data_IF_326879044534
#
_entry.id   IF_326879044534
#
_cell.length_a   1.000
_cell.length_b   1.000
_cell.length_c   1.000
_cell.angle_alpha   90.00
_cell.angle_beta   90.00
_cell.angle_gamma   90.00
#
_symmetry.space_group_name_H-M   'P 1'
#
loop_
_entity.id
_entity.type
_entity.pdbx_description
1 polymer ?
#
# COMPACT_ATOMS: atom_id res chain seq x y z
N UNK A 1 -13.60 -24.13 25.54
CA UNK A 1 -11.96 -25.29 26.07
C UNK A 1 -10.76 -24.71 26.78
N UNK A 2 -10.53 -25.15 28.27
CA UNK A 2 -9.43 -24.48 28.34
C UNK A 2 -7.93 -24.87 28.08
N UNK A 3 -7.51 -23.55 28.18
CA UNK A 3 -5.93 -23.63 27.06
C UNK A 3 -5.09 -24.77 27.47
N UNK A 4 -4.99 -25.30 28.78
CA UNK A 4 -4.40 -26.67 29.52
C UNK A 4 -4.83 -27.53 28.57
N UNK A 5 -6.30 -27.79 28.47
CA UNK A 5 -6.52 -29.20 27.61
C UNK A 5 -6.32 -29.12 26.50
N UNK A 6 -6.05 -27.76 25.53
CA UNK A 6 -5.68 -27.78 24.09
C UNK A 6 -4.02 -27.94 23.97
N UNK A 7 -3.23 -27.45 24.71
CA UNK A 7 -1.97 -27.38 24.88
C UNK A 7 -1.59 -29.01 25.26
N UNK A 8 -2.13 -29.76 26.18
CA UNK A 8 -2.06 -31.11 26.17
C UNK A 8 -2.64 -32.15 25.07
N UNK A 9 -3.78 -31.83 24.67
CA UNK A 9 -4.00 -32.33 23.61
C UNK A 9 -3.06 -32.50 21.96
N UNK A 10 -2.73 -31.38 21.98
CA UNK A 10 -1.58 -31.00 20.95
C UNK A 10 -0.14 -31.43 21.50
N UNK A 11 0.45 -31.49 22.21
CA UNK A 11 1.35 -32.50 22.49
C UNK A 11 1.08 -33.83 22.31
N UNK A 12 -0.17 -34.55 22.67
CA UNK A 12 -0.20 -35.51 22.47
C UNK A 12 -0.56 -35.93 20.92
N UNK A 13 -0.23 -35.31 19.60
CA UNK A 13 0.11 -35.18 18.35
C UNK A 13 -1.57 -34.64 18.14
N UNK A 14 -2.50 -34.75 18.61
CA UNK A 14 -3.65 -33.52 18.27
C UNK A 14 -3.74 -32.38 17.34
N UNK A 15 -4.27 -32.21 16.46
CA UNK A 15 -3.81 -30.89 15.74
C UNK A 15 -5.52 -30.53 15.10
N UNK A 16 -6.38 -30.97 15.27
CA UNK A 16 -7.87 -30.52 14.81
C UNK A 16 -8.70 -30.39 16.24
N UNK A 17 -8.58 -28.62 15.97
CA UNK A 17 -9.33 -28.05 17.15
C UNK A 17 -10.44 -27.11 16.22
N UNK A 18 -10.51 -26.91 15.52
CA UNK A 18 -11.65 -26.81 14.45
C UNK A 18 -12.92 -26.35 15.35
N UNK A 19 -13.81 -25.07 15.19
CA UNK A 19 -14.73 -24.59 16.25
C UNK A 19 -14.23 -24.31 17.80
N UNK A 20 -13.40 -24.65 18.35
CA UNK A 20 -12.91 -24.47 19.63
C UNK A 20 -13.10 -23.49 19.98
N UNK A 21 -14.13 -22.79 20.99
CA UNK A 21 -13.98 -22.12 22.18
C UNK A 21 -12.96 -21.53 23.00
N UNK A 22 -11.93 -20.49 22.24
CA UNK A 22 -10.82 -19.94 22.78
C UNK A 22 -10.97 -18.46 23.17
N UNK A 23 -12.29 -17.93 23.21
CA UNK A 23 -12.40 -16.75 23.12
C UNK A 23 -11.49 -15.89 24.28
N UNK A 24 -10.76 -15.02 24.24
CA UNK A 24 -9.48 -14.58 25.72
C UNK A 24 -8.95 -15.31 25.95
N UNK A 25 -8.89 -16.36 25.32
CA UNK A 25 -7.58 -17.51 26.17
C UNK A 25 -6.26 -16.89 25.91
N UNK A 26 -5.69 -16.75 27.08
CA UNK A 26 -4.12 -16.73 26.67
C UNK A 26 -3.01 -17.93 26.48
N UNK A 27 -2.62 -17.88 24.93
CA UNK A 27 -1.99 -18.31 24.78
C UNK A 27 -0.83 -17.85 23.74
N UNK A 28 -0.03 -16.84 24.73
CA UNK A 28 1.03 -16.23 24.27
C UNK A 28 2.09 -17.33 24.68
N UNK A 29 2.76 -17.08 23.03
CA UNK A 29 4.57 -17.89 23.19
C UNK A 29 4.00 -19.49 22.66
N UNK A 30 2.69 -19.90 22.63
CA UNK A 30 2.16 -21.31 22.60
C UNK A 30 2.51 -22.15 21.46
N UNK A 31 2.89 -23.00 21.13
CA UNK A 31 3.84 -23.61 20.02
C UNK A 31 2.73 -24.43 19.40
N UNK A 32 1.80 -24.24 18.41
CA UNK A 32 0.53 -24.62 17.55
C UNK A 32 0.89 -24.66 16.21
N UNK A 33 2.13 -24.82 15.69
CA UNK A 33 2.76 -25.48 14.27
C UNK A 33 1.76 -26.44 13.48
N UNK A 34 0.88 -26.14 12.50
CA UNK A 34 0.28 -26.93 11.47
C UNK A 34 -1.33 -27.02 12.40
N UNK A 35 -1.66 -26.37 13.24
CA UNK A 35 -2.68 -26.42 14.70
C UNK A 35 -4.11 -26.00 13.31
N UNK A 36 -4.97 -27.03 12.84
CA UNK A 36 -6.50 -26.79 12.91
C UNK A 36 -6.71 -25.89 14.08
N UNK A 37 -7.42 -24.43 14.10
CA UNK A 37 -8.64 -23.73 14.62
C UNK A 37 -9.76 -23.20 13.43
N UNK A 38 -9.83 -24.15 12.31
CA UNK A 38 -10.51 -23.61 11.53
C UNK A 38 -12.19 -22.65 12.35
N UNK A 39 -12.60 -21.91 12.10
CA UNK A 39 -13.65 -21.81 12.50
C UNK A 39 -13.83 -21.23 13.78
N UNK A 40 -12.77 -21.43 14.79
CA UNK A 40 -12.45 -21.41 16.18
C UNK A 40 -13.09 -19.99 16.13
N UNK A 41 -13.43 -19.88 17.74
CA UNK A 41 -13.57 -18.33 18.51
C UNK A 41 -12.15 -18.25 19.21
N UNK A 42 -11.59 -17.13 18.66
CA UNK A 42 -10.80 -16.52 19.07
C UNK A 42 -10.96 -14.92 19.75
N UNK A 43 -11.78 -14.47 19.72
CA UNK A 43 -12.10 -13.14 20.14
C UNK A 43 -11.27 -12.77 21.49
N UNK A 44 -10.28 -12.21 20.92
CA UNK A 44 -9.73 -11.13 22.40
C UNK A 44 -8.62 -12.02 22.88
N UNK A 45 -8.56 -13.09 22.13
CA UNK A 45 -7.62 -14.03 23.07
C UNK A 45 -6.21 -13.25 22.75
N UNK A 46 -5.00 -13.87 23.57
CA UNK A 46 -3.79 -13.10 23.32
C UNK A 46 -2.78 -14.63 22.77
N UNK A 47 -2.36 -14.02 21.58
CA UNK A 47 -1.81 -15.35 20.96
C UNK A 47 -0.64 -14.65 20.33
N UNK A 48 0.01 -13.41 21.09
CA UNK A 48 1.35 -12.82 21.00
C UNK A 48 2.51 -13.55 21.15
N UNK A 49 3.60 -13.67 19.91
CA UNK A 49 4.50 -14.30 19.73
C UNK A 49 4.40 -15.77 19.73
N UNK A 50 2.95 -16.02 19.83
CA UNK A 50 2.31 -17.56 19.02
C UNK A 50 3.69 -18.10 18.00
N UNK A 51 3.90 -19.43 17.79
CA UNK A 51 4.37 -20.40 16.74
C UNK A 51 3.29 -21.16 15.77
N UNK A 52 2.46 -20.21 15.28
CA UNK A 52 1.43 -20.88 14.04
C UNK A 52 1.91 -21.10 12.76
N UNK A 53 2.55 -21.09 12.41
CA UNK A 53 3.37 -21.57 11.16
C UNK A 53 2.62 -23.00 10.39
N UNK A 54 2.04 -22.87 9.43
CA UNK A 54 1.46 -23.56 8.37
C UNK A 54 -0.38 -23.98 9.50
N UNK A 55 -0.72 -23.17 10.45
CA UNK A 55 -1.89 -23.24 11.00
C UNK A 55 -2.91 -22.67 10.22
N UNK A 56 -4.00 -23.67 10.54
CA UNK A 56 -5.22 -23.11 9.38
C UNK A 56 -6.10 -22.63 10.57
N UNK A 57 -6.43 -21.34 9.86
CA UNK A 57 -7.53 -20.46 10.47
C UNK A 57 -8.40 -20.06 9.77
N UNK A 58 -8.98 -20.98 8.76
CA UNK A 58 -10.14 -20.62 7.95
C UNK A 58 -11.55 -20.13 8.62
N UNK A 59 -11.94 -19.11 8.09
CA UNK A 59 -13.29 -18.44 9.01
C UNK A 59 -13.39 -18.23 10.55
N UNK A 60 -12.05 -18.49 11.60
CA UNK A 60 -12.00 -17.72 12.69
C UNK A 60 -12.33 -16.79 12.95
N UNK A 61 -13.12 -17.04 13.93
CA UNK A 61 -13.45 -15.21 14.63
C UNK A 61 -12.00 -14.89 15.42
N UNK A 62 -11.49 -13.91 15.08
CA UNK A 62 -9.57 -13.06 15.95
C UNK A 62 -10.41 -11.97 16.02
N UNK A 63 -11.52 -11.08 16.27
CA UNK A 63 -11.99 -9.80 16.49
C UNK A 63 -10.75 -9.59 17.78
N UNK A 64 -10.09 -8.39 17.43
CA UNK A 64 -9.19 -7.91 18.94
C UNK A 64 -8.24 -9.08 19.17
N UNK A 65 -8.19 -9.78 18.53
CA UNK A 65 -6.94 -10.49 18.88
C UNK A 65 -5.54 -10.08 19.40
N UNK A 66 -4.75 -10.64 19.78
CA UNK A 66 -3.29 -10.19 19.79
C UNK A 66 -2.75 -10.84 19.63
N UNK A 67 -1.94 -11.00 18.09
CA UNK A 67 -0.86 -11.24 17.37
C UNK A 67 0.12 -10.53 17.34
N UNK A 68 0.73 -9.78 17.80
CA UNK A 68 1.69 -9.37 18.39
C UNK A 68 3.30 -10.43 18.03
N UNK A 69 3.77 -10.12 17.05
CA UNK A 69 5.02 -10.80 16.71
C UNK A 69 4.51 -12.52 16.69
N UNK A 70 3.90 -12.77 16.61
CA UNK A 70 3.47 -14.07 16.22
C UNK A 70 3.60 -14.10 15.13
N UNK A 71 4.52 -16.10 14.54
CA UNK A 71 5.10 -17.09 13.66
C UNK A 71 3.95 -17.45 12.86
N UNK A 72 3.40 -16.91 11.65
CA UNK A 72 1.87 -17.11 10.82
C UNK A 72 2.66 -17.81 9.70
N UNK A 73 4.31 -17.70 9.49
CA UNK A 73 4.62 -18.26 8.34
C UNK A 73 3.72 -19.22 7.51
N UNK A 74 3.30 -19.24 6.31
CA UNK A 74 2.41 -19.95 5.61
C UNK A 74 1.06 -20.35 5.60
N UNK A 75 1.05 -19.52 7.24
CA UNK A 75 -0.88 -20.20 7.61
C UNK A 75 -1.70 -19.58 6.91
N UNK A 76 -3.17 -19.81 6.75
CA UNK A 76 -4.07 -20.53 6.21
C UNK A 76 -5.18 -19.39 6.77
N UNK A 77 -5.56 -17.90 6.56
CA UNK A 77 -6.88 -17.53 7.11
C UNK A 77 -7.91 -16.98 5.86
N UNK A 78 -8.35 -18.39 5.14
CA UNK A 78 -8.86 -17.50 4.08
C UNK A 78 -10.72 -17.38 4.99
N UNK A 79 -11.14 -15.96 5.01
CA UNK A 79 -12.38 -15.61 5.62
C UNK A 79 -12.36 -15.23 6.71
N UNK A 80 -10.95 -15.21 7.39
CA UNK A 80 -10.85 -15.20 8.94
C UNK A 80 -11.34 -13.16 9.18
N UNK A 81 -12.24 -13.40 10.49
CA UNK A 81 -12.09 -12.08 11.06
C UNK A 81 -11.22 -11.64 11.85
N UNK A 82 -10.06 -10.71 11.53
CA UNK A 82 -9.42 -10.03 11.89
C UNK A 82 -9.45 -8.78 12.68
N UNK A 83 -11.21 -8.10 12.59
CA UNK A 83 -11.06 -6.59 12.86
C UNK A 83 -10.35 -6.22 13.96
N UNK A 84 -9.71 -5.30 14.09
CA UNK A 84 -9.26 -4.39 15.09
C UNK A 84 -8.09 -5.47 16.08
N UNK A 85 -7.29 -6.45 15.29
CA UNK A 85 -7.00 -7.22 15.76
C UNK A 85 -4.91 -6.67 15.93
N UNK A 86 -4.32 -6.83 16.93
CA UNK A 86 -2.67 -6.39 16.59
C UNK A 86 -2.17 -7.67 16.09
N UNK A 87 -1.76 -6.91 14.89
CA UNK A 87 -0.50 -7.63 14.24
C UNK A 87 0.73 -7.52 14.41
N UNK A 88 1.08 -5.97 15.03
CA UNK A 88 2.37 -5.44 14.87
C UNK A 88 3.26 -7.04 15.11
N UNK A 89 4.30 -5.90 14.16
CA UNK A 89 5.65 -7.02 13.96
C UNK A 89 5.80 -8.30 13.50
N UNK A 90 4.09 -9.09 13.09
CA UNK A 90 3.72 -10.35 13.24
C UNK A 90 4.71 -11.05 11.77
N UNK A 91 4.79 -12.35 11.80
CA UNK A 91 5.54 -12.82 10.75
C UNK A 91 4.39 -13.73 9.45
N UNK A 92 4.37 -12.80 8.45
CA UNK A 92 2.97 -13.83 7.77
C UNK A 92 3.73 -14.10 6.00
N UNK A 93 4.90 -13.93 6.25
CA UNK A 93 5.50 -14.33 5.15
C UNK A 93 4.97 -15.86 4.19
N UNK A 94 4.51 -15.58 2.98
CA UNK A 94 3.33 -16.71 2.36
C UNK A 94 2.26 -17.32 2.72
N UNK A 95 1.62 -16.43 3.87
CA UNK A 95 0.57 -16.47 4.42
C UNK A 95 -0.57 -16.31 3.53
N UNK A 96 -1.82 -17.56 3.37
CA UNK A 96 -2.72 -17.32 2.89
C UNK A 96 -3.96 -16.13 3.04
N UNK A 97 -4.18 -15.30 3.02
CA UNK A 97 -5.62 -14.53 4.33
C UNK A 97 -6.74 -13.84 2.59
N UNK A 98 -6.60 -14.70 1.84
CA UNK A 98 -8.14 -14.23 1.00
C UNK A 98 -8.99 -13.92 1.76
N UNK A 99 -9.89 -12.90 1.24
CA UNK A 99 -11.18 -12.02 1.29
C UNK A 99 -10.85 -12.23 3.25
N UNK A 100 -10.05 -11.88 4.08
CA UNK A 100 -9.54 -11.41 5.57
C UNK A 100 -10.11 -10.31 5.89
N UNK A 101 -10.70 -10.07 6.99
CA UNK A 101 -11.73 -9.24 7.32
C UNK A 101 -10.43 -8.50 8.04
N UNK A 102 -9.50 -7.49 8.06
CA UNK A 102 -8.56 -6.73 8.88
C UNK A 102 -8.74 -4.96 9.73
N UNK A 103 -10.30 -4.74 8.97
CA UNK A 103 -10.86 -3.53 9.27
C UNK A 103 -10.44 -2.79 10.92
N UNK A 104 -9.64 -1.71 10.72
CA UNK A 104 -9.11 -0.73 12.01
C UNK A 104 -7.97 -1.75 12.63
N UNK A 105 -7.34 -2.94 12.02
CA UNK A 105 -6.44 -3.91 11.90
C UNK A 105 -4.89 -3.11 12.62
N UNK A 106 -4.28 -3.12 13.78
CA UNK A 106 -2.50 -2.85 13.97
C UNK A 106 -1.80 -4.10 12.51
N UNK A 107 -0.58 -3.42 11.70
CA UNK A 107 0.29 -4.17 11.20
C UNK A 107 1.35 -3.55 11.35
N UNK A 108 1.79 -2.59 11.94
CA UNK A 108 2.92 -1.62 12.00
C UNK A 108 4.28 -2.90 11.83
N UNK A 109 5.01 -2.64 11.02
CA UNK A 109 5.90 -3.35 10.70
C UNK A 109 5.99 -5.01 10.44
N UNK A 110 4.77 -5.28 10.73
CA UNK A 110 4.67 -6.87 9.75
C UNK A 110 5.22 -7.41 8.65
N UNK A 111 5.57 -8.38 8.56
CA UNK A 111 6.16 -9.16 7.39
C UNK A 111 5.13 -9.89 6.67
N UNK A 112 4.47 -9.18 5.52
CA UNK A 112 3.55 -9.95 4.97
C UNK A 112 3.76 -10.78 3.75
N UNK A 113 5.47 -10.63 2.92
CA UNK A 113 5.99 -10.71 1.99
C UNK A 113 5.48 -12.15 1.19
N UNK A 114 5.14 -11.55 -0.06
CA UNK A 114 4.44 -12.91 -0.90
C UNK A 114 3.21 -13.21 -0.24
N UNK A 115 2.98 -12.66 0.62
CA UNK A 115 1.25 -13.06 1.18
C UNK A 115 0.11 -12.49 0.15
N UNK A 116 -0.40 -13.86 0.49
CA UNK A 116 -2.12 -13.57 -0.85
C UNK A 116 -3.29 -12.96 0.13
N UNK A 117 -3.06 -11.90 -0.27
CA UNK A 117 -4.72 -10.79 0.72
C UNK A 117 -5.57 -10.17 -0.63
N UNK A 118 -5.52 -11.21 -1.42
CA UNK A 118 -6.62 -10.60 -2.79
C UNK A 118 -8.25 -10.85 -1.92
N UNK A 119 -8.87 -9.36 -2.39
CA UNK A 119 -10.48 -9.16 -1.82
C UNK A 119 -10.06 -8.62 -0.58
N UNK A 120 -9.03 -8.71 0.20
CA UNK A 120 -8.94 -8.28 1.79
C UNK A 120 -9.67 -7.07 2.06
N UNK A 121 -10.26 -6.66 3.28
CA UNK A 121 -10.47 -5.60 3.92
C UNK A 121 -9.48 -4.94 4.99
N UNK A 122 -8.86 -3.90 4.77
CA UNK A 122 -8.29 -3.30 5.10
C UNK A 122 -8.51 -1.84 5.47
N UNK A 123 -9.34 -1.47 4.99
CA UNK A 123 -10.48 -0.27 5.62
C UNK A 123 -9.56 0.31 7.09
N UNK A 124 -9.39 1.78 7.16
CA UNK A 124 -8.68 2.24 7.92
C UNK A 124 -7.55 1.22 9.07
N UNK A 125 -6.50 0.01 8.52
CA UNK A 125 -6.10 -0.26 9.00
C UNK A 125 -4.14 0.44 8.95
N UNK A 126 -4.41 -0.05 10.05
CA UNK A 126 -2.60 1.31 10.43
C UNK A 126 -1.32 -0.17 9.87
N UNK A 127 -0.87 0.13 8.90
CA UNK A 127 0.09 -0.84 8.13
C UNK A 127 1.14 -0.24 7.74
N UNK A 128 1.83 0.75 8.89
CA UNK A 128 2.93 1.81 9.04
C UNK A 128 4.30 0.81 8.82
N UNK A 129 5.32 0.98 7.86
CA UNK A 129 6.59 0.16 7.86
C UNK A 129 6.40 -1.44 7.41
N UNK A 130 4.78 -2.04 6.70
CA UNK A 130 4.50 -2.98 6.44
C UNK A 130 5.27 -4.01 5.58
N UNK A 131 5.86 -5.01 5.34
CA UNK A 131 6.75 -5.75 4.41
C UNK A 131 5.59 -6.37 3.22
N UNK A 132 5.01 -5.49 2.44
CA UNK A 132 4.30 -6.03 1.61
C UNK A 132 4.65 -6.55 -0.26
N UNK A 133 6.19 -6.53 0.24
CA UNK A 133 7.17 -6.91 -0.80
C UNK A 133 6.89 -8.06 -1.67
N UNK A 134 5.86 -8.29 -2.80
CA UNK A 134 5.49 -8.83 -3.97
C UNK A 134 4.19 -10.07 -3.29
N UNK A 135 3.26 -9.46 -2.53
CA UNK A 135 2.07 -9.71 -1.67
C UNK A 135 1.03 -9.58 -3.07
N UNK A 136 0.03 -10.45 -3.10
CA UNK A 136 -1.07 -10.34 -3.84
C UNK A 136 -1.84 -10.04 -3.49
N UNK A 137 -2.45 -8.28 -3.42
CA UNK A 137 -3.48 -7.77 -2.72
C UNK A 137 -4.57 -7.08 -3.73
N UNK A 138 -4.92 -7.85 -5.11
CA UNK A 138 -5.99 -7.87 -6.41
C UNK A 138 -7.11 -7.45 -5.88
N UNK A 139 -8.08 -6.15 -5.73
CA UNK A 139 -9.28 -6.25 -4.86
C UNK A 139 -9.32 -5.92 -3.88
N UNK A 140 -7.94 -5.77 -3.05
CA UNK A 140 -8.09 -5.49 -1.62
C UNK A 140 -8.18 -4.24 -1.28
N UNK A 141 -9.18 -3.88 -0.24
CA UNK A 141 -9.72 -2.86 0.33
C UNK A 141 -8.89 -1.70 1.38
N UNK A 142 -8.17 -0.66 0.73
CA UNK A 142 -7.22 -0.10 1.65
C UNK A 142 -7.78 1.56 1.96
N UNK A 143 -9.02 1.84 1.88
CA UNK A 143 -9.67 3.05 2.11
C UNK A 143 -9.77 3.72 3.46
N UNK A 144 -8.74 4.60 3.62
CA UNK A 144 -8.12 5.16 5.11
C UNK A 144 -7.01 4.75 5.62
N UNK A 145 -6.09 3.62 4.90
CA UNK A 145 -5.48 3.06 5.36
C UNK A 145 -4.05 3.78 5.93
N UNK A 146 -3.34 3.59 6.60
CA UNK A 146 -2.11 4.25 6.75
C UNK A 146 -1.08 3.21 6.50
N UNK A 147 -0.01 3.42 4.92
CA UNK A 147 0.59 2.71 4.64
C UNK A 147 2.08 3.56 4.48
N UNK A 148 2.03 4.48 5.25
CA UNK A 148 3.81 5.05 5.68
C UNK A 148 4.92 4.10 5.67
N UNK A 149 5.68 4.39 4.79
CA UNK A 149 6.95 3.60 4.57
C UNK A 149 6.91 2.30 4.18
N UNK A 150 5.46 1.99 4.10
CA UNK A 150 5.66 0.54 3.80
C UNK A 150 6.50 0.23 2.17
N UNK A 151 6.21 -1.38 2.41
CA UNK A 151 7.26 -1.76 0.96
C UNK A 151 6.41 -2.65 0.16
N UNK A 152 5.96 -1.90 -1.26
CA UNK A 152 4.54 -2.49 -1.67
C UNK A 152 5.60 -2.88 -3.10
N UNK A 153 7.00 -2.80 -3.17
CA UNK A 153 7.45 -3.46 -5.04
C UNK A 153 6.87 -4.58 -4.81
N UNK A 154 7.27 -4.47 -6.41
CA UNK A 154 6.35 -5.86 -7.16
C UNK A 154 4.83 -6.60 -6.20
N UNK A 155 4.30 -5.91 -5.64
CA UNK A 155 2.60 -6.25 -5.07
C UNK A 155 2.07 -6.00 -6.28
N UNK A 156 0.87 -6.69 -6.15
CA UNK A 156 0.03 -6.76 -7.38
C UNK A 156 -1.01 -5.97 -6.53
N UNK A 157 -1.60 -4.52 -7.68
CA UNK A 157 -2.59 -3.83 -6.44
C UNK A 157 -3.85 -3.40 -7.63
N UNK A 158 -3.90 -4.94 -8.60
CA UNK A 158 -4.66 -4.42 -9.78
C UNK A 158 -6.83 -4.23 -8.53
N UNK A 159 -6.95 -3.09 -9.20
CA UNK A 159 -8.45 -2.94 -8.77
C UNK A 159 -8.17 -2.82 -6.99
N UNK A 160 -7.86 -2.98 -6.41
CA UNK A 160 -7.28 -2.20 -5.34
C UNK A 160 -8.09 -1.09 -4.91
N UNK A 161 -9.00 -0.51 -4.09
CA UNK A 161 -9.57 0.65 -3.19
C UNK A 161 -8.40 1.24 -2.48
N UNK A 162 -8.05 2.81 -2.99
CA UNK A 162 -6.95 3.92 -2.48
C UNK A 162 -7.49 4.67 -1.91
N UNK A 163 -9.10 5.07 -1.72
CA UNK A 163 -8.88 6.38 -1.55
C UNK A 163 -9.32 6.39 -0.37
N UNK A 164 -8.54 7.56 -0.46
CA UNK A 164 -8.06 8.75 1.44
C UNK A 164 -6.75 7.51 2.10
N UNK A 165 -6.08 6.81 1.20
CA UNK A 165 -4.62 6.09 2.00
C UNK A 165 -4.11 7.12 2.09
N UNK A 166 -2.62 7.04 3.30
CA UNK A 166 -1.82 7.29 3.23
C UNK A 166 -0.55 6.51 2.65
N UNK A 167 -0.06 6.75 1.73
CA UNK A 167 1.40 6.12 1.07
C UNK A 167 2.79 6.99 1.30
N UNK A 168 2.59 8.24 2.26
CA UNK A 168 3.93 8.59 2.66
C UNK A 168 5.24 7.77 2.81
N UNK A 169 5.97 8.13 2.12
CA UNK A 169 7.28 7.42 1.91
C UNK A 169 7.33 5.58 1.68
N UNK A 170 6.16 5.18 1.03
CA UNK A 170 6.35 3.91 0.81
C UNK A 170 6.78 3.63 -0.38
N UNK A 171 7.48 2.35 -0.56
CA UNK A 171 8.06 1.82 -1.86
C UNK A 171 7.12 1.21 -2.72
N UNK A 172 7.16 2.23 -3.96
CA UNK A 172 6.17 1.55 -4.57
C UNK A 172 7.14 0.91 -6.25
N UNK A 173 8.07 0.75 -5.96
CA UNK A 173 9.21 0.86 -7.61
C UNK A 173 8.35 -0.22 -8.25
N UNK A 174 8.33 -0.06 -9.30
CA UNK A 174 7.93 -0.92 -10.70
C UNK A 174 6.30 -1.28 -10.59
N UNK A 175 5.30 -0.78 -9.28
CA UNK A 175 3.82 -0.87 -9.06
C UNK A 175 3.26 -1.24 -10.51
N UNK A 176 2.39 -1.83 -11.08
CA UNK A 176 0.87 -1.43 -11.64
C UNK A 176 -0.11 -0.92 -11.03
N UNK A 177 -0.02 0.22 -11.03
CA UNK A 177 -1.49 1.36 -10.46
C UNK A 177 -2.13 1.90 -11.81
N UNK A 178 -2.11 1.37 -13.20
CA UNK A 178 -2.85 1.83 -14.13
C UNK A 178 -4.26 2.36 -14.06
N UNK A 179 -4.81 2.87 -14.22
CA UNK A 179 -5.95 3.35 -14.10
C UNK A 179 -7.35 3.52 -12.52
N UNK A 180 -5.75 3.53 -11.76
CA UNK A 180 -6.67 3.46 -10.28
C UNK A 180 -7.06 4.94 -10.20
N UNK A 181 -8.01 5.01 -8.99
CA UNK A 181 -8.21 6.02 -8.44
C UNK A 181 -7.11 6.53 -6.90
N UNK A 182 -6.34 7.46 -7.42
CA UNK A 182 -5.39 8.21 -6.15
C UNK A 182 -5.97 9.60 -5.56
N UNK A 183 -7.43 10.54 -6.59
CA UNK A 183 -7.23 11.69 -6.04
C UNK A 183 -7.40 11.84 -4.44
N UNK A 184 -6.51 12.75 -4.30
CA UNK A 184 -6.31 13.39 -3.18
C UNK A 184 -4.87 13.00 -1.74
N UNK A 185 -5.17 11.43 -2.86
CA UNK A 185 -4.16 10.88 -1.80
C UNK A 185 -2.57 11.26 -1.90
N UNK A 186 -2.02 10.70 -0.24
CA UNK A 186 -0.71 11.65 -0.07
C UNK A 186 0.34 10.54 -0.25
N UNK A 187 1.19 10.49 -1.29
CA UNK A 187 2.05 9.98 -1.62
C UNK A 187 3.58 10.56 -2.03
N UNK A 188 3.96 11.58 -1.00
CA UNK A 188 5.16 12.87 -0.60
C UNK A 188 6.23 11.83 -0.13
N UNK A 189 6.98 12.01 -0.78
CA UNK A 189 8.80 11.49 0.01
C UNK A 189 8.35 9.91 -0.78
N UNK A 190 7.29 9.51 -1.52
CA UNK A 190 7.41 7.95 -1.60
C UNK A 190 8.58 7.83 -3.05
N UNK A 191 8.75 6.17 -3.55
CA UNK A 191 9.55 5.90 -3.97
C UNK A 191 8.79 5.26 -5.18
N UNK A 192 8.43 5.75 -6.77
CA UNK A 192 7.55 5.31 -7.61
C UNK A 192 8.31 5.14 -8.66
N UNK A 193 9.94 4.73 -8.58
CA UNK A 193 10.70 4.59 -9.89
C UNK A 193 10.11 3.59 -10.46
N UNK A 194 9.99 3.55 -11.95
CA UNK A 194 9.55 2.73 -13.04
C UNK A 194 7.49 2.39 -12.69
N UNK A 195 7.22 3.19 -12.11
CA UNK A 195 6.08 2.27 -11.65
C UNK A 195 5.09 3.19 -12.95
N UNK A 196 3.93 1.90 -13.01
CA UNK A 196 3.10 2.51 -14.14
C UNK A 196 1.63 3.32 -13.36
N UNK A 197 1.48 4.08 -13.38
CA UNK A 197 -0.03 5.14 -13.02
C UNK A 197 -0.36 5.93 -14.77
N UNK A 198 -0.74 4.45 -16.09
CA UNK A 198 -1.07 5.21 -17.42
C UNK A 198 -2.48 5.70 -16.61
N UNK A 199 -3.18 6.31 -17.03
CA UNK A 199 -4.82 6.90 -17.42
C UNK A 199 -5.24 7.08 -15.42
N UNK A 200 -4.52 7.02 -14.51
CA UNK A 200 -4.70 7.24 -13.13
C UNK A 200 -5.52 8.46 -12.80
N UNK A 201 -6.22 8.35 -11.94
CA UNK A 201 -7.34 9.96 -11.61
C UNK A 201 -5.42 10.18 -10.67
N UNK A 202 -4.84 11.05 -10.25
CA UNK A 202 -4.26 11.99 -9.27
C UNK A 202 -4.73 13.20 -8.86
N UNK A 203 -5.75 13.63 -9.05
CA UNK A 203 -6.11 14.97 -8.51
C UNK A 203 -6.41 15.00 -7.80
N UNK A 204 -5.48 16.52 -7.15
CA UNK A 204 -5.42 16.72 -6.17
C UNK A 204 -4.25 15.71 -5.15
N UNK A 205 -3.59 15.05 -5.78
CA UNK A 205 -2.88 13.73 -5.37
C UNK A 205 -1.39 14.76 -4.54
N UNK A 206 -0.77 14.58 -3.41
CA UNK A 206 0.80 14.93 -2.57
C UNK A 206 1.94 13.83 -2.72
N UNK A 207 2.71 14.79 -4.14
CA UNK A 207 3.60 13.68 -4.81
C UNK A 207 5.35 14.84 -4.61
N UNK A 208 4.60 15.54 -3.18
CA UNK A 208 6.19 16.51 -3.03
C UNK A 208 7.00 15.48 -2.38
N UNK A 209 8.53 16.00 -3.11
CA UNK A 209 9.46 15.39 -2.83
C UNK A 209 9.84 13.91 -3.08
N UNK A 210 8.50 13.35 -3.75
CA UNK A 210 8.75 12.12 -4.89
C UNK A 210 9.56 11.27 -5.77
N UNK A 211 10.16 10.34 -5.50
CA UNK A 211 11.32 9.61 -6.94
C UNK A 211 9.90 9.25 -7.60
N UNK A 212 9.70 9.93 -8.67
CA UNK A 212 9.10 9.42 -9.91
C UNK A 212 9.78 9.17 -11.29
N UNK A 213 11.04 8.94 -11.37
CA UNK A 213 12.04 9.05 -12.08
C UNK A 213 11.50 7.45 -13.08
N UNK A 214 11.46 8.00 -14.44
CA UNK A 214 11.21 6.94 -15.23
C UNK A 214 9.32 6.60 -15.66
N UNK A 215 8.42 7.45 -14.44
CA UNK A 215 7.22 6.68 -13.94
C UNK A 215 6.23 6.80 -15.53
N UNK A 216 5.25 5.74 -15.65
CA UNK A 216 4.46 5.92 -16.73
C UNK A 216 3.31 6.78 -16.25
N UNK A 217 3.09 8.15 -17.06
CA UNK A 217 1.63 8.57 -16.25
C UNK A 217 1.22 8.91 -17.52
N UNK A 218 1.13 8.77 -18.61
CA UNK A 218 0.62 9.17 -19.82
C UNK A 218 -1.04 9.02 -19.86
N UNK A 219 -1.85 9.92 -20.23
CA UNK A 219 -3.07 10.25 -19.73
C UNK A 219 -3.76 9.97 -18.19
N UNK A 220 -2.76 10.15 -17.47
CA UNK A 220 -2.94 10.76 -16.45
C UNK A 220 -4.00 11.87 -16.16
N UNK A 221 -4.45 12.01 -14.92
CA UNK A 221 -5.30 12.91 -14.39
C UNK A 221 -4.46 13.95 -13.28
N UNK A 222 -3.73 14.87 -13.27
CA UNK A 222 -3.12 15.32 -12.19
C UNK A 222 -2.98 16.89 -11.80
N UNK A 223 -4.54 16.91 -12.26
CA UNK A 223 -5.13 18.24 -11.99
C UNK A 223 -5.24 18.83 -10.59
N UNK A 224 -4.36 20.39 -10.38
CA UNK A 224 -4.17 20.45 -8.58
C UNK A 224 -3.12 19.76 -7.94
N UNK A 225 -2.79 18.76 -8.80
CA UNK A 225 -1.33 17.67 -8.27
C UNK A 225 -0.08 18.72 -7.54
N UNK A 226 -0.11 18.03 -6.30
CA UNK A 226 1.51 18.39 -5.66
C UNK A 226 2.29 18.32 -6.11
N UNK A 227 3.52 18.40 -6.97
CA UNK A 227 4.13 17.53 -7.81
C UNK A 227 6.21 18.58 -6.82
N UNK A 228 5.71 19.68 -6.24
CA UNK A 228 6.97 19.93 -5.47
C UNK A 228 8.00 19.35 -5.12
N UNK A 229 9.26 19.62 -6.01
CA UNK A 229 10.65 19.07 -5.46
C UNK A 229 10.71 17.85 -5.83
N UNK A 230 9.78 16.94 -6.46
CA UNK A 230 9.82 15.56 -7.10
C UNK A 230 10.35 15.71 -7.95
N UNK A 231 11.40 14.39 -8.74
CA UNK A 231 12.23 13.87 -9.33
C UNK A 231 11.20 13.11 -10.76
N UNK A 232 11.02 13.85 -11.63
CA UNK A 232 10.05 13.33 -12.57
C UNK A 232 11.36 12.74 -13.95
N UNK A 233 12.43 12.63 -13.99
CA UNK A 233 13.63 12.53 -14.33
C UNK A 233 13.01 11.38 -15.92
N UNK A 234 13.40 11.94 -16.55
CA UNK A 234 13.11 10.37 -18.18
C UNK A 234 11.34 10.03 -17.74
N UNK A 235 10.38 10.49 -16.63
CA UNK A 235 8.88 9.71 -16.70
C UNK A 235 8.29 10.41 -18.28
N UNK A 236 7.19 9.25 -18.87
CA UNK A 236 6.26 9.85 -19.99
C UNK A 236 4.95 10.46 -19.16
N UNK A 237 4.86 11.94 -19.18
CA UNK A 237 3.64 12.54 -19.12
C UNK A 237 2.95 12.92 -20.58
N UNK A 238 3.20 11.89 -21.31
CA UNK A 238 2.46 12.48 -22.54
C UNK A 238 0.62 12.40 -22.59
N UNK A 239 -0.05 13.39 -22.63
CA UNK A 239 -1.67 13.57 -22.98
C UNK A 239 -1.73 13.91 -21.54
N UNK A 240 -1.40 13.78 -20.45
CA UNK A 240 -1.50 14.42 -18.76
C UNK A 240 -1.93 15.57 -18.36
N UNK A 241 -3.46 15.69 -17.92
CA UNK A 241 -3.63 16.92 -17.46
C UNK A 241 -2.64 17.22 -16.05
N UNK A 242 -2.04 18.36 -16.22
CA UNK A 242 -1.27 19.07 -15.26
C UNK A 242 -1.92 20.31 -14.96
N UNK A 243 -3.43 20.48 -15.35
CA UNK A 243 -3.85 22.05 -15.12
C UNK A 243 -3.82 22.36 -13.23
N UNK A 244 -3.32 23.29 -13.14
CA UNK A 244 -3.42 24.04 -11.53
C UNK A 244 -2.09 23.01 -11.05
N UNK A 245 -1.38 22.59 -11.65
CA UNK A 245 -0.47 21.50 -11.03
C UNK A 245 0.77 22.42 -10.14
N UNK A 246 1.18 21.70 -8.82
CA UNK A 246 2.48 22.52 -8.11
C UNK A 246 3.72 21.75 -8.47
N UNK A 247 4.61 22.18 -9.65
CA UNK A 247 5.81 21.65 -9.98
C UNK A 247 6.77 22.06 -9.60
N UNK A 248 6.69 23.32 -8.65
CA UNK A 248 7.61 24.12 -8.47
C UNK A 248 9.16 23.14 -7.92
N UNK A 249 10.13 23.62 -8.37
CA UNK A 249 11.78 23.23 -8.13
C UNK A 249 11.52 21.25 -8.77
N UNK A 250 10.16 21.08 -9.08
CA UNK A 250 10.22 19.36 -9.72
C UNK A 250 11.64 19.79 -10.90
N UNK A 251 12.09 18.34 -10.94
CA UNK A 251 13.12 17.83 -11.97
C UNK A 251 12.17 17.15 -12.93
N UNK A 252 12.04 17.65 -14.14
CA UNK A 252 11.37 16.59 -15.48
C UNK A 252 12.66 16.64 -16.30
N UNK A 253 13.60 16.76 -16.05
CA UNK A 253 14.97 16.33 -17.19
C UNK A 253 14.33 15.08 -18.20
N UNK A 254 14.87 15.40 -18.78
CA UNK A 254 14.41 13.98 -19.76
C UNK A 254 13.21 13.63 -20.47
N UNK A 255 11.97 13.50 -19.10
CA UNK A 255 10.49 13.63 -19.23
C UNK A 255 10.13 14.03 -21.23
N UNK A 256 9.16 13.37 -21.19
CA UNK A 256 8.11 13.86 -22.44
C UNK A 256 6.79 14.01 -22.03
N UNK A 257 6.33 15.16 -22.84
CA UNK A 257 5.24 16.14 -22.82
C UNK A 257 3.81 16.07 -23.50
N UNK A 258 4.60 15.91 -24.76
CA UNK A 258 3.60 15.55 -25.30
C UNK A 258 1.90 15.76 -25.34
N UNK A 259 1.36 16.70 -26.04
CA UNK A 259 -0.30 16.70 -25.60
C UNK A 259 -0.43 17.02 -24.19
N UNK A 260 0.52 17.34 -23.16
CA UNK A 260 0.15 17.64 -21.53
C UNK A 260 -0.52 18.67 -21.69
N UNK A 261 -1.80 18.81 -20.67
CA UNK A 261 -2.09 20.17 -20.77
C UNK A 261 -1.62 20.88 -19.17
N UNK A 262 -0.37 21.70 -19.34
CA UNK A 262 -0.15 22.33 -18.05
C UNK A 262 -0.64 24.08 -17.90
N UNK A 263 -1.71 24.08 -18.41
CA UNK A 263 -2.99 25.54 -18.00
C UNK A 263 -2.99 25.78 -16.49
N UNK A 264 -1.97 27.36 -16.14
CA UNK A 264 -2.05 27.82 -14.65
C UNK A 264 -1.00 26.51 -13.70
N UNK A 265 -0.44 25.60 -14.22
CA UNK A 265 0.40 25.32 -13.44
C UNK A 265 1.78 26.05 -12.37
N UNK A 266 2.11 26.04 -12.07
CA UNK A 266 3.48 26.33 -11.42
C UNK A 266 4.60 25.85 -11.58
N UNK A 267 5.63 26.60 -12.12
CA UNK A 267 7.08 25.76 -12.59
C UNK A 267 7.88 26.36 -12.45
N UNK A 268 7.92 27.64 -11.13
CA UNK A 268 9.07 28.52 -10.33
C UNK A 268 9.97 27.27 -9.87
N UNK A 269 11.48 27.41 -10.49
CA UNK A 269 12.16 26.63 -10.34
C UNK A 269 12.29 25.18 -10.73
N UNK A 270 11.35 24.76 -11.99
CA UNK A 270 11.43 23.26 -12.34
C UNK A 270 12.03 23.75 -13.60
N UNK A 271 13.08 22.37 -13.57
CA UNK A 271 13.96 21.84 -14.51
C UNK A 271 12.94 21.19 -15.55
N UNK A 272 13.01 21.79 -17.20
CA UNK A 272 11.82 21.26 -17.37
C UNK A 272 12.85 20.14 -18.76
N UNK A 273 12.90 19.44 -20.01
CA UNK A 273 13.15 18.76 -20.75
C UNK A 273 13.71 20.02 -21.94
N UNK A 274 14.78 19.67 -22.62
CA UNK A 274 15.57 20.94 -23.34
C UNK A 274 14.42 20.32 -24.64
N UNK A 275 13.48 19.52 -24.99
CA UNK A 275 12.46 20.05 -26.25
C UNK A 275 11.78 20.78 -25.72
N UNK A 276 10.96 21.10 -24.56
CA UNK A 276 9.89 21.99 -24.01
C UNK A 276 10.75 23.17 -23.84
N UNK A 277 11.88 23.85 -23.40
CA UNK A 277 12.32 24.55 -23.21
C UNK A 277 12.78 25.63 -24.89
N UNK A 278 12.75 24.56 -25.88
CA UNK A 278 12.91 24.89 -26.89
C UNK A 278 11.35 26.03 -27.83
N UNK A 279 10.46 25.13 -27.36
CA UNK A 279 9.06 25.76 -27.52
C UNK A 279 8.74 26.74 -27.10
N UNK A 280 9.17 27.20 -25.84
CA UNK A 280 8.72 28.37 -25.06
C UNK A 280 9.87 29.67 -25.72
N UNK A 281 10.71 29.27 -26.18
CA UNK A 281 11.92 30.05 -26.44
C UNK A 281 11.20 30.41 -27.58
N UNK A 282 10.81 29.78 -28.45
CA UNK A 282 10.39 30.21 -30.01
C UNK A 282 8.68 30.88 -30.34
N UNK A 283 7.97 30.57 -28.77
CA UNK A 283 6.69 31.08 -28.54
C UNK A 283 6.81 31.85 -27.45
N UNK A 284 6.73 33.84 -28.48
CA UNK A 284 6.86 34.90 -28.05
C UNK A 284 6.45 35.55 -27.20
N UNK A 285 6.90 36.51 -26.05
CA UNK A 285 6.32 36.60 -24.98
C UNK A 285 4.93 37.37 -24.99
N UNK A 286 3.71 36.93 -25.82
CA UNK A 286 2.65 37.06 -25.77
C UNK A 286 1.39 35.80 -25.96
N UNK A 287 2.43 34.64 -25.77
CA UNK A 287 1.26 33.24 -25.68
C UNK A 287 1.39 32.75 -24.94
N UNK A 288 1.94 32.97 -23.85
CA UNK A 288 2.72 31.93 -22.69
C UNK A 288 1.43 32.48 -21.77
N UNK A 289 -0.05 32.41 -21.26
CA UNK A 289 -0.60 32.81 -20.51
C UNK A 289 0.18 32.59 -19.30
N UNK A 290 0.95 32.84 -18.01
CA UNK A 290 1.33 33.03 -16.92
C UNK A 290 2.35 31.79 -16.52
N UNK A 291 3.03 31.61 -17.35
CA UNK A 291 4.75 31.02 -17.17
C UNK A 291 5.45 32.41 -16.85
N UNK A 292 5.97 32.37 -15.53
CA UNK A 292 7.24 33.20 -15.63
C UNK A 292 8.29 32.32 -14.70
N UNK A 293 8.93 32.28 -16.25
CA UNK A 293 10.30 30.95 -15.42
C UNK A 293 11.36 32.50 -14.97
N UNK A 294 11.82 32.88 -13.70
CA UNK A 294 12.43 33.57 -13.05
C UNK A 294 13.50 32.50 -13.18
N UNK A 295 14.45 33.44 -14.57
CA UNK A 295 15.73 33.33 -14.66
C UNK A 295 16.33 33.68 -13.49
N UNK A 296 16.99 32.89 -12.56
CA UNK A 296 18.36 33.78 -11.70
C UNK A 296 19.38 32.78 -11.92
#
# INVERSE_FOLDING_TARGET
MEVSELLNKYEKGERDFAGADLGGANLSGAILIGVNLSRANLSGANLSRAFLTKATLKGAQMQRTNLSFAKMGEAKLPDADLTKANLSGAFLVKAKLPRVKLSGATLTGANLRGAVLWNANLCSADLQLVNLLGANLTGANFKWANLYGARLNSAKLFGAQLTGVSLRRAQLTGVNLCGADLSGVNVSEAKLMGANLEGSNLAGANFSAAQLREVKLAGANLTGAKLRGSCLRGANLNWTKLCQADLMSADLSEATLIGANLDNALLAGAILPESTRRYFSLAGPGQVNSWEVNEM
#
